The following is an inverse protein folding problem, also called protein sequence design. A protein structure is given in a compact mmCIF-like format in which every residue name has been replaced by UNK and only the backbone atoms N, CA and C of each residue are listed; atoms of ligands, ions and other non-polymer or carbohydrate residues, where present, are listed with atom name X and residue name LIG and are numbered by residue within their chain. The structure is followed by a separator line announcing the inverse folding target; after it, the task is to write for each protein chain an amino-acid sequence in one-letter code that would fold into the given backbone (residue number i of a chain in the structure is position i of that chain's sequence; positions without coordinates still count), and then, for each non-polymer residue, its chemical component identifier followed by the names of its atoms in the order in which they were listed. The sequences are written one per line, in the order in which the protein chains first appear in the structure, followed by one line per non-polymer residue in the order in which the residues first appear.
data_IF_838129952159
#
_entry.id   IF_838129952159
#
_cell.length_a   1.000
_cell.length_b   1.000
_cell.length_c   1.000
_cell.angle_alpha   90.00
_cell.angle_beta   90.00
_cell.angle_gamma   90.00
#
_symmetry.space_group_name_H-M   'P 1'
#
loop_
_entity.id
_entity.type
_entity.pdbx_description
1 polymer ?
#
# COMPACT_ATOMS: atom_id res chain seq x y z
N UNK A 1 18.47 -12.40 22.92
CA UNK A 1 18.60 -11.65 24.43
C UNK A 1 20.12 -10.50 24.29
N UNK A 2 19.68 -9.31 24.41
CA UNK A 2 20.66 -8.03 24.39
C UNK A 2 21.66 -8.45 25.91
N UNK A 3 22.65 -8.09 25.62
CA UNK A 3 23.32 -7.48 26.75
C UNK A 3 23.74 -6.35 26.62
N UNK A 4 23.93 -5.09 27.34
CA UNK A 4 24.04 -3.61 27.27
C UNK A 4 23.12 -2.97 27.00
N UNK A 5 22.54 -2.33 28.17
CA UNK A 5 22.08 -1.35 28.82
C UNK A 5 21.15 -1.06 29.92
N UNK A 6 22.83 -1.67 31.43
CA UNK A 6 22.24 -0.90 32.55
C UNK A 6 22.33 0.45 32.48
N UNK A 7 20.88 0.78 33.01
CA UNK A 7 20.90 2.48 33.15
C UNK A 7 20.06 2.95 32.40
N UNK A 8 19.04 2.65 31.95
CA UNK A 8 17.84 3.92 31.41
C UNK A 8 16.92 3.25 32.64
N UNK A 9 16.64 4.46 32.99
CA UNK A 9 15.46 4.27 34.36
C UNK A 9 14.09 5.15 33.47
N UNK A 10 13.45 4.50 33.26
CA UNK A 10 11.74 4.40 32.72
C UNK A 10 11.08 5.09 33.54
N UNK A 11 10.28 6.89 33.61
CA UNK A 11 9.40 6.76 34.09
C UNK A 11 7.91 6.31 34.20
N UNK A 12 7.81 6.01 32.80
CA UNK A 12 6.42 4.99 32.51
C UNK A 12 6.50 4.47 31.09
N UNK A 13 6.07 3.15 31.41
CA UNK A 13 5.71 2.14 30.66
C UNK A 13 5.50 2.44 28.68
N UNK A 14 4.77 3.94 28.89
CA UNK A 14 5.10 4.84 26.99
C UNK A 14 6.02 5.27 27.03
N UNK A 15 7.17 5.71 27.91
CA UNK A 15 9.04 6.02 27.17
C UNK A 15 9.31 4.46 26.74
N UNK A 16 8.95 3.01 27.24
CA UNK A 16 9.72 2.41 26.55
C UNK A 16 8.74 1.66 25.60
N UNK A 17 7.96 2.12 25.20
CA UNK A 17 6.83 2.55 23.57
C UNK A 17 7.73 3.36 23.17
N UNK A 18 7.59 4.38 22.91
CA UNK A 18 7.80 5.82 22.58
C UNK A 18 9.74 5.29 22.04
N UNK A 19 10.11 4.42 22.78
CA UNK A 19 11.66 4.28 22.23
C UNK A 19 11.85 3.26 20.72
N UNK A 20 10.78 2.21 20.85
CA UNK A 20 10.84 1.04 20.01
C UNK A 20 9.90 1.92 18.83
N UNK A 21 9.21 2.51 18.92
CA UNK A 21 7.89 2.91 18.18
C UNK A 21 8.16 4.20 17.98
N UNK A 22 8.16 5.02 18.43
CA UNK A 22 7.93 6.51 18.85
C UNK A 22 8.95 7.19 17.11
N UNK A 23 8.57 8.51 16.91
CA UNK A 23 8.52 8.76 15.52
C UNK A 23 8.02 9.03 14.70
N UNK A 24 7.95 10.29 13.48
CA UNK A 24 7.21 10.27 12.75
C UNK A 24 7.43 8.89 11.58
N UNK A 25 8.10 8.33 11.48
CA UNK A 25 7.67 6.82 10.27
C UNK A 25 7.86 5.62 11.16
N UNK A 26 8.29 5.41 11.63
CA UNK A 26 8.19 3.77 12.60
C UNK A 26 6.92 3.67 12.35
N UNK A 27 5.83 4.05 13.02
CA UNK A 27 4.32 3.32 13.14
C UNK A 27 3.97 3.40 11.84
N UNK A 28 4.24 4.59 11.03
CA UNK A 28 3.84 4.74 9.72
C UNK A 28 4.08 2.98 8.80
N UNK A 29 5.24 2.88 9.11
CA UNK A 29 6.03 1.94 8.45
C UNK A 29 5.29 0.44 8.80
N UNK A 30 5.00 0.75 10.46
CA UNK A 30 4.31 -0.90 11.23
C UNK A 30 3.04 -0.56 10.37
N UNK A 31 2.41 0.45 10.54
CA UNK A 31 0.73 0.51 9.95
C UNK A 31 0.93 -0.49 8.41
N UNK A 32 1.91 0.08 7.19
CA UNK A 32 1.75 -0.88 6.02
C UNK A 32 1.61 -2.02 6.36
N UNK A 33 3.05 -2.66 7.43
CA UNK A 33 3.00 -4.08 7.49
C UNK A 33 2.32 -4.92 8.37
N UNK A 34 1.81 -4.07 8.31
CA UNK A 34 0.46 -4.90 9.56
C UNK A 34 -0.16 -6.08 8.60
N UNK A 35 -0.33 -5.98 7.19
CA UNK A 35 -1.47 -7.00 6.45
C UNK A 35 -0.17 -7.77 5.49
N UNK A 36 0.16 -7.37 4.85
CA UNK A 36 1.17 -7.98 4.09
C UNK A 36 2.67 -7.48 4.21
N UNK A 37 3.51 -8.44 3.40
CA UNK A 37 5.30 -8.38 3.46
C UNK A 37 4.79 -7.15 1.96
N UNK A 38 5.58 -5.73 2.16
CA UNK A 38 5.72 -5.00 1.26
C UNK A 38 7.52 -4.72 0.72
N UNK A 39 7.98 -4.86 -0.40
CA UNK A 39 8.92 -4.18 -1.07
C UNK A 39 9.53 -2.96 -0.70
N UNK A 40 10.59 -2.76 -0.16
CA UNK A 40 11.12 -0.95 -0.11
C UNK A 40 10.63 -0.07 -1.32
N UNK A 41 10.24 -0.43 -2.49
CA UNK A 41 9.97 0.34 -3.92
C UNK A 41 8.35 0.70 -2.89
N UNK A 42 8.03 0.02 -2.90
CA UNK A 42 6.15 -0.05 -2.51
C UNK A 42 6.31 0.83 -0.86
N UNK A 43 7.11 0.31 -0.12
CA UNK A 43 7.01 1.09 0.99
C UNK A 43 7.09 2.86 0.79
N UNK A 44 8.27 3.07 -0.26
CA UNK A 44 8.39 4.53 -0.63
C UNK A 44 7.41 4.79 -1.16
N UNK A 45 6.55 4.41 -1.91
CA UNK A 45 5.82 5.04 -2.41
C UNK A 45 4.24 5.55 -1.91
N UNK A 46 4.16 3.80 -0.69
CA UNK A 46 2.99 4.01 0.38
C UNK A 46 2.91 5.38 0.88
N UNK A 47 4.65 5.79 1.27
CA UNK A 47 4.51 6.30 2.59
C UNK A 47 5.37 8.00 1.49
N UNK A 48 4.34 9.15 1.41
CA UNK A 48 5.03 10.31 0.70
C UNK A 48 5.78 10.87 1.44
N UNK A 49 6.66 11.49 1.00
CA UNK A 49 7.37 12.38 1.95
C UNK A 49 8.80 11.85 2.72
N UNK A 50 8.63 10.47 3.11
CA UNK A 50 9.99 9.81 3.14
C UNK A 50 11.19 9.97 2.43
N UNK A 51 12.22 10.18 2.68
CA UNK A 51 13.66 10.10 2.15
C UNK A 51 13.79 9.11 1.39
N UNK A 52 14.46 8.20 0.63
CA UNK A 52 15.21 6.96 0.46
C UNK A 52 16.53 6.57 1.72
N UNK A 53 17.16 7.36 2.44
CA UNK A 53 17.88 7.46 3.49
C UNK A 53 17.27 7.30 4.56
N UNK A 54 15.94 7.82 4.83
CA UNK A 54 15.44 7.61 6.18
C UNK A 54 14.65 6.25 5.99
N UNK A 55 13.93 5.68 5.11
CA UNK A 55 13.51 4.83 5.12
C UNK A 55 14.37 3.75 5.05
N UNK A 56 15.56 3.57 4.57
CA UNK A 56 15.94 2.37 4.79
C UNK A 56 16.97 2.54 6.32
N UNK A 57 17.08 3.75 7.48
CA UNK A 57 16.92 3.63 8.39
C UNK A 57 16.25 2.97 9.22
N UNK A 58 15.09 3.72 8.69
CA UNK A 58 13.98 3.30 9.91
C UNK A 58 13.63 1.62 9.95
N UNK A 59 13.71 1.07 8.39
CA UNK A 59 13.43 -0.35 8.29
C UNK A 59 14.74 -1.32 9.13
N UNK A 60 15.93 -0.17 9.17
CA UNK A 60 17.06 -0.90 9.86
C UNK A 60 17.22 -1.07 11.35
N UNK A 61 16.29 0.05 12.19
CA UNK A 61 16.01 0.06 13.21
C UNK A 61 15.13 -0.36 13.54
N UNK A 62 13.86 -1.00 12.45
CA UNK A 62 12.80 -1.60 13.01
C UNK A 62 13.04 -3.23 13.08
N UNK A 63 14.05 -3.68 12.07
CA UNK A 63 14.31 -5.27 11.84
C UNK A 63 15.50 -4.73 13.47
N UNK A 64 16.24 -4.44 13.78
CA UNK A 64 17.39 -4.58 14.53
C UNK A 64 16.20 -4.47 16.60
N UNK A 65 15.26 -3.97 16.51
CA UNK A 65 14.22 -3.96 17.55
C UNK A 65 13.21 -4.62 17.54
N UNK A 66 13.56 -5.95 16.19
CA UNK A 66 12.92 -7.20 16.05
C UNK A 66 11.46 -6.82 15.92
N UNK A 67 11.06 -6.06 15.23
CA UNK A 67 9.49 -5.82 15.17
C UNK A 67 9.38 -6.07 13.86
N UNK A 68 10.44 -6.07 12.32
CA UNK A 68 10.39 -6.79 11.40
C UNK A 68 11.17 -7.55 10.98
N UNK A 69 11.11 -8.41 9.85
CA UNK A 69 11.67 -9.12 9.10
C UNK A 69 11.73 -8.78 7.93
N UNK A 70 13.34 -8.86 7.46
CA UNK A 70 13.74 -8.81 5.61
C UNK A 70 14.10 -9.78 5.44
N UNK A 71 13.48 -10.19 4.45
CA UNK A 71 13.71 -11.83 3.54
C UNK A 71 14.01 -11.29 2.45
N UNK A 72 15.02 -12.15 1.68
CA UNK A 72 15.83 -12.07 0.81
C UNK A 72 15.05 -13.17 -0.22
N UNK A 73 14.89 -12.78 -1.44
CA UNK A 73 14.31 -14.06 -2.34
C UNK A 73 15.66 -14.46 -3.73
N UNK A 74 16.17 -15.44 -3.60
CA UNK A 74 17.54 -15.18 -4.93
C UNK A 74 16.34 -15.70 -6.06
N UNK A 75 16.04 -14.71 -6.68
CA UNK A 75 15.14 -14.72 -7.92
C UNK A 75 15.55 -13.61 -8.99
N UNK A 76 15.74 -13.78 -10.08
CA UNK A 76 15.97 -12.74 -11.21
C UNK A 76 15.04 -11.87 -11.98
N UNK A 77 15.25 -10.29 -11.33
CA UNK A 77 16.15 -10.02 -10.10
C UNK A 77 15.85 -10.34 -8.74
N UNK A 78 16.83 -9.78 -8.25
CA UNK A 78 16.77 -10.48 -6.91
C UNK A 78 15.59 -9.48 -5.71
N UNK A 79 14.79 -10.29 -5.46
CA UNK A 79 14.11 -9.35 -4.52
C UNK A 79 14.49 -8.96 -2.78
N UNK A 80 13.71 -7.94 -2.20
CA UNK A 80 13.88 -8.30 -0.92
C UNK A 80 12.31 -7.63 -0.28
N UNK A 81 11.70 -8.21 0.73
CA UNK A 81 10.46 -8.15 1.04
C UNK A 81 11.11 -7.82 2.64
N UNK A 82 9.69 -6.52 3.23
CA UNK A 82 9.82 -6.59 4.57
C UNK A 82 8.36 -7.01 5.25
N UNK A 83 8.45 -7.78 6.07
CA UNK A 83 7.24 -7.74 7.25
C UNK A 83 7.22 -7.88 8.42
N UNK A 84 6.23 -8.00 9.27
CA UNK A 84 6.17 -8.11 10.95
C UNK A 84 6.48 -9.04 11.23
N UNK A 85 7.57 -9.56 12.43
CA UNK A 85 7.92 -10.76 13.29
C UNK A 85 6.23 -11.02 14.19
N UNK A 86 6.67 -12.33 14.66
CA UNK A 86 5.62 -12.47 15.59
C UNK A 86 5.68 -11.08 16.85
N UNK A 87 6.30 -10.89 17.16
CA UNK A 87 6.64 -9.42 17.94
C UNK A 87 6.05 -8.62 17.51
N UNK A 88 6.42 -8.23 16.58
CA UNK A 88 6.06 -7.02 15.62
C UNK A 88 4.68 -7.39 15.04
N UNK A 89 3.74 -7.55 15.30
CA UNK A 89 2.53 -8.25 15.36
C UNK A 89 1.75 -8.13 16.77
N UNK A 90 1.88 -7.83 17.78
CA UNK A 90 1.61 -7.17 18.83
C UNK A 90 1.58 -5.93 18.85
N UNK A 91 2.52 -5.39 18.42
CA UNK A 91 2.40 -3.65 17.79
C UNK A 91 0.81 -3.22 16.99
N UNK A 92 0.21 -4.31 16.25
CA UNK A 92 -0.62 -4.20 15.12
C UNK A 92 -2.21 -3.30 15.81
N UNK A 93 -2.17 -4.04 17.32
CA UNK A 93 -3.39 -3.13 17.53
C UNK A 93 -3.16 -1.78 17.93
N UNK A 94 -2.43 -1.39 18.18
CA UNK A 94 -1.66 -0.12 18.53
C UNK A 94 -1.59 0.97 17.33
N UNK A 95 -1.03 0.42 16.35
CA UNK A 95 -1.33 1.03 14.73
C UNK A 95 -2.68 1.25 14.83
N UNK A 96 -3.76 0.43 14.38
CA UNK A 96 -5.34 0.76 14.22
C UNK A 96 -5.27 1.41 15.00
N UNK A 97 -5.76 1.70 16.75
CA UNK A 97 -6.13 2.19 17.49
C UNK A 97 -5.68 3.84 17.07
N UNK A 98 -4.36 4.17 17.10
CA UNK A 98 -3.83 5.49 16.19
C UNK A 98 -4.08 5.88 15.18
N UNK A 99 -4.40 4.63 14.24
CA UNK A 99 -5.60 5.09 12.46
C UNK A 99 -7.51 5.73 13.34
N UNK A 100 -7.62 5.05 14.07
CA UNK A 100 -8.92 5.61 14.32
C UNK A 100 -8.88 6.53 15.18
N UNK A 101 -8.32 6.44 15.97
CA UNK A 101 -8.03 8.23 17.23
C UNK A 101 -7.70 9.77 16.06
N UNK A 102 -6.84 9.12 15.25
CA UNK A 102 -6.20 9.99 14.56
C UNK A 102 -7.88 10.50 13.43
N UNK A 103 -8.35 9.83 12.89
CA UNK A 103 -9.44 10.19 12.21
C UNK A 103 -10.96 10.72 13.16
N UNK A 104 -11.22 10.32 14.44
CA UNK A 104 -11.82 10.86 15.23
C UNK A 104 -11.11 12.22 15.76
N UNK A 105 -10.03 12.51 15.72
CA UNK A 105 -9.14 14.09 16.51
C UNK A 105 -9.10 14.86 15.48
N UNK A 106 -9.34 14.79 14.11
CA UNK A 106 -9.65 15.21 12.82
C UNK A 106 -10.07 15.14 11.95
N UNK A 107 -11.53 14.45 12.11
CA UNK A 107 -12.57 14.64 11.09
C UNK A 107 -12.48 15.14 10.22
N UNK A 108 -12.37 16.80 10.30
CA UNK A 108 -12.50 17.76 9.14
C UNK A 108 -11.00 17.66 8.07
N UNK A 109 -9.89 17.09 8.73
CA UNK A 109 -8.91 17.06 7.82
C UNK A 109 -8.84 16.09 7.00
N UNK A 110 -8.76 16.65 5.51
CA UNK A 110 -8.33 15.29 4.62
C UNK A 110 -6.85 15.62 4.61
N UNK A 111 -6.45 14.39 5.31
CA UNK A 111 -5.41 13.86 5.50
C UNK A 111 -4.83 14.02 3.99
N UNK A 112 -3.63 14.40 3.49
CA UNK A 112 -3.46 14.89 2.70
C UNK A 112 -3.15 13.73 1.68
N UNK A 113 -2.78 12.35 2.00
CA UNK A 113 -2.50 10.80 1.53
C UNK A 113 -3.83 10.33 1.36
N UNK A 114 -4.95 11.20 1.37
CA UNK A 114 -6.39 10.60 1.38
C UNK A 114 -7.08 11.35 0.65
N UNK A 115 -6.85 12.63 -0.05
CA UNK A 115 -7.53 13.50 -0.98
C UNK A 115 -7.72 12.45 -2.22
N UNK A 116 -8.57 11.98 -2.65
CA UNK A 116 -8.72 11.48 -3.91
C UNK A 116 -10.08 12.43 -4.70
N UNK A 117 -11.03 13.44 -3.99
CA UNK A 117 -12.18 14.41 -4.12
C UNK A 117 -11.68 14.35 -5.85
N UNK A 118 -12.37 14.17 -6.69
CA UNK A 118 -12.42 14.24 -8.59
C UNK A 118 -11.83 13.33 -9.50
N UNK A 119 -10.95 12.50 -8.32
CA UNK A 119 -10.00 11.99 -8.85
C UNK A 119 -11.11 10.91 -9.93
N UNK A 120 -10.76 10.41 -11.25
CA UNK A 120 -11.59 8.97 -12.01
C UNK A 120 -10.49 7.83 -12.04
N UNK A 121 -10.89 6.70 -11.41
CA UNK A 121 -10.32 5.91 -11.06
C UNK A 121 -11.27 4.37 -11.52
N UNK A 122 -10.10 4.04 -12.78
CA UNK A 122 -10.94 2.97 -13.45
C UNK A 122 -10.34 1.35 -12.37
N UNK A 123 -12.07 0.59 -12.25
CA UNK A 123 -12.06 -0.74 -11.60
C UNK A 123 -12.20 -1.53 -12.02
N UNK A 124 -11.58 -2.57 -12.13
CA UNK A 124 -11.50 -3.39 -13.68
C UNK A 124 -11.21 -5.00 -12.20
N UNK A 125 -13.16 -5.22 -12.10
CA UNK A 125 -13.23 -6.61 -11.03
C UNK A 125 -14.44 -7.56 -11.69
N UNK A 126 -14.27 -8.19 -11.68
CA UNK A 126 -15.25 -9.61 -12.51
C UNK A 126 -15.76 -9.82 -11.59
N UNK A 127 -15.64 -10.15 -10.15
CA UNK A 127 -16.70 -10.35 -8.93
C UNK A 127 -17.60 -9.15 -8.71
N UNK A 128 -18.92 -9.75 -8.36
CA UNK A 128 -19.60 -8.44 -8.37
C UNK A 128 -19.57 -7.45 -6.96
N UNK A 129 -19.32 -8.84 -6.15
CA UNK A 129 -19.24 -8.14 -4.30
C UNK A 129 -17.93 -7.17 -4.06
N UNK A 130 -17.12 -7.66 -4.93
CA UNK A 130 -15.59 -7.16 -5.29
C UNK A 130 -15.65 -5.71 -5.90
N UNK A 131 -16.19 -5.41 -6.77
CA UNK A 131 -16.59 -4.58 -7.57
C UNK A 131 -17.75 -3.24 -6.89
N UNK A 132 -18.85 -3.83 -6.13
CA UNK A 132 -19.42 -3.40 -5.43
C UNK A 132 -18.62 -2.35 -4.37
N UNK A 133 -17.96 -3.16 -3.62
CA UNK A 133 -17.10 -2.70 -2.44
C UNK A 133 -16.16 -1.39 -2.86
N UNK A 134 -15.67 -1.22 -3.89
CA UNK A 134 -14.47 -1.19 -3.97
C UNK A 134 -15.39 0.35 -4.51
N UNK A 135 -16.55 0.26 -5.12
CA UNK A 135 -16.94 1.39 -5.85
C UNK A 135 -17.97 2.17 -4.55
N UNK A 136 -18.22 1.57 -3.94
CA UNK A 136 -19.29 2.40 -2.21
C UNK A 136 -18.02 2.77 -1.85
N UNK A 137 -17.12 2.22 -1.28
CA UNK A 137 -15.78 2.67 -0.72
C UNK A 137 -15.04 3.96 -1.19
N UNK A 138 -14.99 4.13 -2.68
CA UNK A 138 -14.22 5.32 -3.65
C UNK A 138 -15.65 6.42 -3.93
N UNK A 139 -16.80 6.32 -4.42
CA UNK A 139 -17.75 6.89 -4.35
C UNK A 139 -17.84 8.04 -3.06
N UNK A 140 -17.96 7.41 -2.11
CA UNK A 140 -18.30 7.88 -0.75
C UNK A 140 -17.35 8.92 -0.45
N UNK A 141 -15.99 9.25 -1.39
CA UNK A 141 -14.71 10.04 -1.35
C UNK A 141 -14.78 11.24 -1.85
N UNK A 142 -16.27 11.06 -2.97
CA UNK A 142 -16.39 11.82 -4.20
C UNK A 142 -15.33 11.30 -4.96
N UNK A 143 -14.89 10.26 -5.22
CA UNK A 143 -13.55 9.72 -6.58
C UNK A 143 -15.05 9.70 -7.64
N UNK A 144 -14.70 9.75 -8.98
CA UNK A 144 -15.74 9.23 -10.07
C UNK A 144 -14.89 8.16 -10.39
N UNK A 145 -16.08 6.81 -9.85
CA UNK A 145 -15.52 5.40 -9.89
C UNK A 145 -15.70 4.77 -11.38
N UNK A 146 -15.22 4.30 -12.37
CA UNK A 146 -15.76 3.85 -13.77
C UNK A 146 -15.15 2.34 -13.32
N UNK A 147 -16.66 1.40 -13.28
CA UNK A 147 -16.07 0.16 -12.60
C UNK A 147 -16.97 -0.86 -13.96
N UNK A 148 -15.49 -1.86 -14.71
CA UNK A 148 -15.74 -2.67 -15.48
C UNK A 148 -15.47 -4.25 -15.10
N UNK A 149 -15.94 -5.18 -15.97
CA UNK A 149 -15.63 -6.41 -15.24
C UNK A 149 -15.08 -7.61 -15.95
N UNK A 150 -14.24 -6.67 -17.37
CA UNK A 150 -13.24 -7.42 -18.38
C UNK A 150 -12.29 -6.41 -18.49
N UNK A 151 -10.53 -7.11 -18.99
CA UNK A 151 -9.05 -6.24 -19.29
C UNK A 151 -10.20 -5.33 -20.45
N UNK A 152 -10.64 -6.08 -21.45
CA UNK A 152 -10.95 -5.76 -22.89
C UNK A 152 -11.90 -4.02 -22.63
N UNK A 153 -13.18 -4.32 -21.53
CA UNK A 153 -13.48 -3.18 -21.70
C UNK A 153 -12.80 -2.18 -21.16
N UNK A 154 -11.58 -2.22 -20.00
CA UNK A 154 -10.88 -1.56 -19.31
C UNK A 154 -10.10 -0.96 -20.31
N UNK A 155 -9.67 -1.35 -21.58
CA UNK A 155 -8.72 -0.63 -22.62
C UNK A 155 -9.30 0.55 -23.65
N UNK A 156 -10.97 -0.26 -23.83
CA UNK A 156 -11.78 1.35 -24.52
C UNK A 156 -11.38 2.12 -24.10
N UNK A 157 -11.53 2.21 -22.49
CA UNK A 157 -11.23 3.04 -21.77
C UNK A 157 -10.50 3.85 -21.53
N UNK A 158 -8.89 3.25 -21.93
CA UNK A 158 -7.72 4.45 -21.80
C UNK A 158 -7.26 5.63 -23.01
N UNK A 159 -8.29 5.25 -23.87
CA UNK A 159 -8.35 6.72 -24.36
C UNK A 159 -8.39 8.38 -24.09
N UNK A 160 -9.54 7.94 -23.23
CA UNK A 160 -9.21 8.86 -21.75
C UNK A 160 -9.21 8.58 -20.34
N UNK A 161 -7.39 8.38 -20.66
CA UNK A 161 -6.77 7.55 -19.33
C UNK A 161 -7.13 8.71 -18.40
N UNK A 162 -7.35 7.03 -17.01
CA UNK A 162 -7.94 7.37 -15.89
C UNK A 162 -6.50 7.77 -14.85
N UNK A 163 -6.70 8.34 -13.98
CA UNK A 163 -5.69 9.03 -13.02
C UNK A 163 -4.92 7.67 -12.25
N UNK A 164 -6.10 7.01 -11.85
CA UNK A 164 -5.37 5.37 -11.39
C UNK A 164 -6.64 4.18 -11.79
N UNK A 165 -5.97 3.07 -11.88
CA UNK A 165 -6.13 1.92 -11.68
C UNK A 165 -6.25 0.64 -10.47
N UNK A 166 -7.11 0.29 -10.45
CA UNK A 166 -7.19 -0.67 -9.40
C UNK A 166 -8.07 -1.96 -10.48
N UNK A 167 -7.13 -3.19 -10.61
CA UNK A 167 -7.37 -4.38 -11.36
C UNK A 167 -7.39 -5.69 -9.92
N UNK A 168 -8.46 -6.28 -9.85
CA UNK A 168 -8.86 -7.52 -9.45
C UNK A 168 -8.17 -8.44 -10.08
N UNK A 169 -6.94 -9.07 -9.92
CA UNK A 169 -5.96 -10.51 -10.72
C UNK A 169 -6.92 -11.31 -9.89
N UNK A 170 -7.04 -11.69 -8.71
CA UNK A 170 -7.78 -13.40 -8.58
C UNK A 170 -8.87 -13.22 -9.30
N UNK A 171 -10.00 -12.75 -10.05
CA UNK A 171 -11.02 -13.28 -10.49
C UNK A 171 -10.50 -12.91 -12.25
N UNK A 172 -9.32 -12.31 -12.82
CA UNK A 172 -9.21 -11.71 -13.84
C UNK A 172 -7.99 -12.89 -14.28
N UNK A 173 -7.36 -13.22 -13.29
CA UNK A 173 -5.77 -14.11 -13.94
C UNK A 173 -5.36 -13.45 -14.58
N UNK A 174 -4.53 -14.21 -16.31
CA UNK A 174 -3.72 -13.54 -17.09
C UNK A 174 -4.06 -12.65 -17.81
N UNK A 175 -5.42 -12.27 -18.06
CA UNK A 175 -6.00 -10.94 -18.60
C UNK A 175 -5.71 -9.62 -18.03
N UNK A 176 -5.32 -9.93 -16.58
CA UNK A 176 -5.17 -8.60 -15.77
C UNK A 176 -3.11 -8.52 -16.08
N UNK A 177 -2.82 -8.89 -16.28
CA UNK A 177 -1.40 -9.06 -16.75
C UNK A 177 -1.30 -8.66 -18.06
N UNK A 178 -1.52 -8.88 -19.05
CA UNK A 178 -1.84 -8.39 -20.29
C UNK A 178 -2.64 -6.84 -20.42
N UNK A 179 -3.33 -6.98 -19.59
CA UNK A 179 -4.16 -5.30 -19.34
C UNK A 179 -3.29 -4.23 -18.62
N UNK A 180 -2.28 -4.94 -18.00
CA UNK A 180 -1.08 -3.73 -17.00
C UNK A 180 0.21 -3.49 -18.43
N UNK A 181 0.45 -4.60 -18.72
CA UNK A 181 1.17 -4.41 -19.65
C UNK A 181 1.00 -3.83 -20.93
N UNK A 182 -0.01 -3.80 -21.52
CA UNK A 182 -1.06 -2.29 -22.63
C UNK A 182 -0.60 -1.37 -22.03
N UNK A 183 -1.21 -1.09 -20.22
CA UNK A 183 -0.93 0.11 -19.99
C UNK A 183 0.13 0.65 -19.72
N UNK A 184 1.38 -0.03 -19.34
CA UNK A 184 2.59 0.33 -19.17
C UNK A 184 2.99 0.87 -20.40
N UNK A 185 2.85 0.28 -21.67
CA UNK A 185 3.47 0.36 -23.32
C UNK A 185 2.54 1.46 -23.68
N UNK A 186 0.80 2.14 -23.03
CA UNK A 186 1.06 3.32 -23.51
C UNK A 186 1.51 4.39 -22.63
N UNK A 187 1.87 3.94 -21.60
CA UNK A 187 2.40 4.87 -20.89
C UNK A 187 3.80 5.41 -21.32
N UNK A 188 4.57 4.65 -21.85
CA UNK A 188 5.78 4.90 -22.71
C UNK A 188 5.24 5.57 -23.98
N UNK A 189 4.64 5.35 -24.87
CA UNK A 189 4.18 6.18 -25.91
C UNK A 189 3.65 7.68 -25.56
N UNK A 190 2.98 7.78 -24.81
CA UNK A 190 2.33 9.10 -24.66
C UNK A 190 2.64 9.63 -23.25
N UNK A 191 3.40 9.01 -22.84
CA UNK A 191 3.84 10.07 -21.49
C UNK A 191 3.12 10.07 -20.46
N UNK A 192 1.91 9.70 -20.84
CA UNK A 192 0.82 9.20 -19.40
C UNK A 192 0.95 8.25 -18.42
N UNK A 193 1.59 8.50 -17.32
CA UNK A 193 1.65 7.49 -16.36
C UNK A 193 0.40 7.64 -15.37
N UNK A 194 0.24 5.88 -15.64
CA UNK A 194 -1.09 5.16 -14.60
C UNK A 194 -0.62 4.80 -13.93
N UNK A 195 -1.02 5.36 -12.28
CA UNK A 195 -0.87 4.44 -11.51
C UNK A 195 -1.45 2.85 -11.31
N UNK A 196 -1.08 1.93 -11.22
CA UNK A 196 -2.30 0.55 -11.31
C UNK A 196 -1.73 -0.14 -9.63
N UNK A 197 -3.34 -0.44 -8.99
CA UNK A 197 -2.76 -0.97 -7.72
C UNK A 197 -3.84 -2.59 -8.62
N UNK A 198 -2.71 -3.79 -7.83
CA UNK A 198 -3.46 -5.44 -8.16
C UNK A 198 -4.25 -5.43 -6.67
N UNK A 199 -5.48 -5.82 -6.77
CA UNK A 199 -5.77 -6.76 -5.80
C UNK A 199 -5.96 -8.09 -5.76
N UNK A 200 -5.34 -8.90 -4.63
CA UNK A 200 -4.21 -10.39 -4.79
C UNK A 200 -5.22 -11.24 -3.85
N UNK A 201 -5.58 -12.72 -3.82
CA UNK A 201 -5.96 -13.54 -3.51
C UNK A 201 -4.24 -13.94 -2.41
N UNK A 202 -4.87 -14.68 -1.22
CA UNK A 202 -3.51 -15.31 -0.19
C UNK A 202 -2.49 -16.27 -0.68
N UNK A 203 -2.91 -16.33 -1.89
CA UNK A 203 -2.00 -17.43 -2.58
C UNK A 203 -1.39 -16.49 -4.41
N UNK A 204 -1.27 -15.15 -4.54
CA UNK A 204 -0.56 -14.95 -5.40
C UNK A 204 0.69 -14.24 -5.20
N UNK A 205 1.54 -14.89 -5.91
CA UNK A 205 2.98 -14.09 -5.34
C UNK A 205 2.99 -12.40 -5.88
N UNK A 206 3.12 -11.56 -4.75
CA UNK A 206 3.66 -10.06 -4.74
C UNK A 206 4.81 -9.82 -5.82
N UNK A 207 5.35 -10.57 -6.21
CA UNK A 207 6.72 -10.58 -6.84
C UNK A 207 6.48 -10.36 -8.70
N UNK A 208 5.06 -11.26 -8.71
CA UNK A 208 4.81 -11.22 -10.04
C UNK A 208 4.08 -10.07 -10.43
N UNK A 209 3.39 -9.77 -9.24
CA UNK A 209 2.31 -8.46 -9.91
C UNK A 209 3.21 -7.14 -9.89
N UNK A 210 4.24 -7.13 -9.07
CA UNK A 210 5.09 -5.36 -9.41
C UNK A 210 5.99 -5.82 -10.82
N UNK A 211 6.61 -7.14 -11.13
CA UNK A 211 7.30 -7.31 -12.40
C UNK A 211 6.55 -6.99 -13.83
N UNK A 212 5.50 -7.63 -13.76
CA UNK A 212 4.34 -7.02 -14.51
C UNK A 212 3.87 -5.59 -15.18
N UNK A 213 4.04 -4.89 -13.96
CA UNK A 213 3.78 -3.35 -14.09
C UNK A 213 3.10 -2.93 -13.03
N UNK A 214 2.65 -3.67 -11.90
CA UNK A 214 1.92 -2.96 -10.77
C UNK A 214 2.78 -2.17 -9.39
N UNK A 215 1.79 -0.91 -9.26
CA UNK A 215 3.35 -0.43 -8.71
C UNK A 215 2.65 -0.73 -7.01
N UNK A 216 1.88 -1.46 -6.39
CA UNK A 216 1.54 -1.87 -5.34
C UNK A 216 0.15 -2.67 -5.61
N UNK A 217 0.19 -3.65 -4.36
CA UNK A 217 -0.92 -5.03 -4.22
C UNK A 217 -1.36 -4.50 -2.74
N UNK A 218 -2.54 -5.29 -2.83
CA UNK A 218 -3.38 -5.21 -1.94
C UNK A 218 -3.99 -6.55 -1.88
N UNK A 219 -3.72 -7.46 -0.18
CA UNK A 219 -4.18 -8.55 0.06
C UNK A 219 -5.61 -8.45 -0.08
N UNK A 220 -6.70 -9.35 -0.44
CA UNK A 220 -8.18 -9.34 -0.24
C UNK A 220 -8.30 -10.86 1.24
N UNK A 221 -9.61 -10.06 1.98
CA UNK A 221 -10.44 -8.73 1.87
C UNK A 221 -9.49 -7.29 2.25
N UNK A 222 -9.55 -6.57 1.62
CA UNK A 222 -8.90 -5.45 1.40
C UNK A 222 -9.10 -4.66 2.38
N UNK A 223 -9.10 -3.70 3.38
CA UNK A 223 -9.22 -2.57 4.41
C UNK A 223 -10.01 -1.20 3.20
N UNK A 224 -10.89 -0.66 3.48
CA UNK A 224 -11.01 0.56 2.83
C UNK A 224 -10.45 1.92 3.25
N UNK A 225 -9.53 1.49 4.32
CA UNK A 225 -8.41 2.82 4.85
C UNK A 225 -7.10 2.82 4.25
N UNK A 226 -6.89 1.26 3.66
CA UNK A 226 -5.56 1.30 3.22
C UNK A 226 -5.91 1.52 1.45
N UNK A 227 -6.65 0.86 1.15
CA UNK A 227 -7.29 1.19 -0.80
C UNK A 227 -6.91 2.71 -0.83
N UNK A 228 -7.61 3.37 0.00
CA UNK A 228 -7.99 4.70 0.25
C UNK A 228 -6.21 5.66 -0.01
N UNK A 229 -5.87 5.14 1.09
CA UNK A 229 -4.41 5.33 1.31
C UNK A 229 -3.35 5.50 0.32
N UNK A 230 -3.10 3.99 -0.19
CA UNK A 230 -2.64 3.73 -1.53
C UNK A 230 -2.78 4.67 -2.56
N UNK A 231 -4.34 4.65 -3.03
CA UNK A 231 -4.57 5.43 -3.99
C UNK A 231 -4.43 6.73 -3.69
N UNK A 232 -4.09 7.44 -2.98
CA UNK A 232 -3.82 8.95 -2.83
C UNK A 232 -2.63 8.60 -2.66
N UNK A 233 -1.62 8.12 -1.84
CA UNK A 233 -0.26 7.88 -2.21
C UNK A 233 0.00 7.68 -3.08
N UNK A 234 -0.19 6.79 -4.60
CA UNK A 234 0.17 6.61 -5.86
C UNK A 234 0.06 8.03 -6.57
N UNK A 235 -1.26 8.55 -6.13
CA UNK A 235 -1.52 9.65 -7.07
C UNK A 235 -1.48 11.22 -6.28
N UNK A 236 -0.91 10.84 -5.27
CA UNK A 236 0.24 12.11 -4.94
C UNK A 236 1.22 12.57 -5.74
N UNK A 237 2.17 11.90 -6.55
CA UNK A 237 3.26 12.44 -7.34
C UNK A 237 2.18 12.74 -8.45
N UNK A 238 1.36 12.47 -9.20
CA UNK A 238 1.37 12.96 -10.92
C UNK A 238 0.46 13.96 -10.92
N UNK A 239 0.39 15.03 -10.40
CA UNK A 239 -0.01 15.96 -10.39
C UNK A 239 0.60 16.86 -11.18
#
# INVERSE_FOLDING_TARGET
MRASQLGTEYTCPVQVTLEVIGGKWKCVILWWLRRDAKRFGELKLLIPGITQKVLTQQLRELERDGLIRRETYPETPPRVEYSLTPYGETIRPITELMCDWGKSHRSEYEFGYLRLKGLRILVVAAEAEVRYRLRTVLEERNVHVIAVTSANAALELLQDPPQALVVDIGALGEDSYTLIRQVRNLSDQQGVKIPAIALTNNNLEGSRVIKEGFQVHLAQPFDPVELVATLASLTYYHK
#
